data_IF_024248231536
#
_entry.id   IF_024248231536
#
_cell.length_a   1.000
_cell.length_b   1.000
_cell.length_c   1.000
_cell.angle_alpha   90.00
_cell.angle_beta   90.00
_cell.angle_gamma   90.00
#
_symmetry.space_group_name_H-M   'P 1'
#
loop_
_entity.id
_entity.type
_entity.pdbx_description
1 polymer ?
#
# COMPACT_ATOMS: atom_id res chain seq x y z
N UNK A 1 19.52 -1.35 -3.40
CA UNK A 1 18.41 -1.38 -2.76
C UNK A 1 17.57 -2.42 -2.82
N UNK A 2 17.79 -3.39 -4.24
CA UNK A 2 16.41 -4.42 -3.48
C UNK A 2 16.96 -5.40 -2.71
N UNK A 3 18.43 -5.99 -2.77
CA UNK A 3 19.23 -6.47 -1.43
C UNK A 3 18.57 -6.34 -0.10
N UNK A 4 18.57 -4.81 0.25
CA UNK A 4 18.11 -4.37 1.64
C UNK A 4 16.59 -4.40 1.66
N UNK A 5 15.63 -4.42 0.11
CA UNK A 5 14.13 -4.63 0.54
C UNK A 5 13.94 -6.37 0.45
N UNK A 6 14.73 -7.20 -0.08
CA UNK A 6 14.39 -8.35 0.72
C UNK A 6 14.31 -8.78 1.83
N UNK A 7 16.06 -8.07 2.13
CA UNK A 7 16.18 -8.66 3.39
C UNK A 7 15.27 -8.34 5.06
N UNK A 8 14.33 -7.32 4.43
CA UNK A 8 13.65 -6.73 5.56
C UNK A 8 12.30 -6.84 5.50
N UNK A 9 11.95 -7.97 4.35
CA UNK A 9 10.71 -8.41 4.07
C UNK A 9 10.79 -9.87 4.66
N UNK A 10 12.12 -10.51 4.51
CA UNK A 10 12.37 -12.45 4.88
C UNK A 10 12.45 -12.09 6.36
N UNK A 11 12.85 -10.76 7.33
CA UNK A 11 13.21 -10.84 8.88
C UNK A 11 12.13 -10.33 9.26
N UNK A 12 11.05 -9.67 9.06
CA UNK A 12 9.74 -9.50 9.69
C UNK A 12 8.70 -9.96 9.37
N UNK A 13 8.38 -10.15 8.07
CA UNK A 13 6.92 -10.32 7.64
C UNK A 13 6.91 -12.25 7.78
N UNK A 14 8.30 -12.90 6.76
CA UNK A 14 8.19 -13.93 5.87
C UNK A 14 6.83 -14.62 5.15
N UNK A 15 6.55 -13.77 4.10
CA UNK A 15 5.27 -13.83 3.92
C UNK A 15 5.13 -15.34 3.25
N UNK A 16 4.47 -16.06 4.32
CA UNK A 16 3.80 -17.75 3.31
C UNK A 16 2.70 -17.23 2.85
N UNK A 17 2.44 -16.34 1.91
CA UNK A 17 0.99 -16.22 1.50
C UNK A 17 1.30 -15.33 0.23
N UNK A 18 0.67 -15.27 -0.68
CA UNK A 18 0.94 -14.00 -1.72
C UNK A 18 0.66 -12.53 -1.06
N UNK A 19 1.30 -11.49 -1.99
CA UNK A 19 1.25 -9.91 -1.59
C UNK A 19 0.37 -9.39 -2.51
N UNK A 20 -0.32 -8.63 -2.05
CA UNK A 20 -1.49 -7.70 -2.48
C UNK A 20 -0.49 -6.14 -2.73
N UNK A 21 -0.36 -5.58 -3.43
CA UNK A 21 0.40 -4.65 -3.82
C UNK A 21 -0.62 -3.05 -4.20
N UNK A 22 -0.46 -2.23 -2.72
CA UNK A 22 -1.81 -0.88 -3.26
C UNK A 22 -1.03 -0.27 -4.28
N UNK A 23 -1.46 0.07 -5.58
CA UNK A 23 -0.61 0.49 -6.72
C UNK A 23 -1.93 1.34 -7.04
N UNK A 24 -0.97 3.28 -6.75
CA UNK A 24 -1.56 4.00 -7.08
C UNK A 24 -1.21 4.68 -8.31
N UNK A 25 0.06 4.44 -9.05
CA UNK A 25 0.62 4.86 -10.19
C UNK A 25 1.43 5.70 -10.11
N UNK A 26 2.01 6.40 -8.71
CA UNK A 26 2.65 7.49 -8.27
C UNK A 26 4.40 6.58 -8.59
N UNK A 27 5.11 7.32 -8.53
CA UNK A 27 6.57 6.65 -8.46
C UNK A 27 6.92 5.85 -7.60
N UNK A 28 6.69 6.01 -6.15
CA UNK A 28 6.86 5.39 -5.00
C UNK A 28 6.24 3.94 -5.23
N UNK A 29 4.93 3.74 -5.69
CA UNK A 29 4.43 2.70 -5.70
C UNK A 29 4.34 1.84 -7.05
N UNK A 30 5.40 2.66 -8.15
CA UNK A 30 5.53 1.96 -9.23
C UNK A 30 7.14 0.71 -8.49
N UNK A 31 7.73 2.09 -7.78
CA UNK A 31 8.77 0.91 -7.10
C UNK A 31 8.50 0.00 -6.54
N UNK A 32 7.90 0.48 -5.44
CA UNK A 32 7.38 -1.04 -4.51
C UNK A 32 7.01 -2.16 -5.20
N UNK A 33 6.41 -1.90 -6.25
CA UNK A 33 5.16 -2.92 -7.17
C UNK A 33 6.82 -3.66 -8.08
N UNK A 34 7.69 -2.79 -8.49
CA UNK A 34 8.69 -3.58 -9.34
C UNK A 34 9.68 -4.21 -7.92
N UNK A 35 9.76 -3.97 -6.79
CA UNK A 35 11.04 -4.88 -6.23
C UNK A 35 9.98 -6.53 -6.07
N UNK A 36 8.66 -5.86 -5.27
CA UNK A 36 7.68 -7.16 -4.98
C UNK A 36 7.84 -7.93 -6.36
N UNK A 37 7.76 -7.41 -7.56
CA UNK A 37 7.63 -8.82 -8.47
C UNK A 37 9.13 -9.33 -8.87
N UNK A 38 9.89 -8.88 -8.47
CA UNK A 38 11.34 -9.62 -8.02
C UNK A 38 11.66 -10.54 -6.85
N UNK A 39 10.96 -9.74 -5.61
CA UNK A 39 10.77 -10.88 -4.33
C UNK A 39 9.88 -11.94 -4.64
N UNK A 40 8.69 -11.55 -4.91
CA UNK A 40 7.89 -12.78 -5.11
C UNK A 40 8.07 -13.41 -6.05
N UNK A 41 8.89 -13.23 -7.66
CA UNK A 41 9.61 -14.43 -8.48
C UNK A 41 10.55 -15.35 -7.53
N UNK A 42 10.96 -14.76 -6.94
CA UNK A 42 12.43 -15.88 -6.13
C UNK A 42 11.73 -16.28 -5.19
N UNK A 43 10.83 -15.87 -4.39
CA UNK A 43 9.83 -16.71 -3.17
C UNK A 43 8.58 -17.49 -3.70
N UNK A 44 8.96 -17.61 -4.79
CA UNK A 44 7.08 -18.60 -5.56
C UNK A 44 6.58 -17.83 -5.14
N UNK A 45 5.59 -17.29 -4.27
CA UNK A 45 5.08 -16.07 -4.27
C UNK A 45 3.49 -15.27 -4.97
N UNK A 46 2.88 -15.85 -4.84
CA UNK A 46 1.45 -14.63 -5.86
C UNK A 46 1.91 -13.43 -5.66
N UNK A 47 1.71 -12.54 -6.66
CA UNK A 47 1.71 -11.22 -7.01
C UNK A 47 0.39 -10.73 -7.25
N UNK A 48 -0.17 -9.67 -6.68
CA UNK A 48 -1.61 -8.68 -7.50
C UNK A 48 -0.95 -7.51 -7.21
N UNK A 49 -1.39 -6.47 -7.87
CA UNK A 49 -1.79 -4.66 -7.97
C UNK A 49 -3.11 -4.52 -7.72
N UNK A 50 -3.25 -4.17 -7.03
CA UNK A 50 -4.85 -3.78 -6.49
C UNK A 50 -4.80 -2.18 -6.51
N UNK A 51 -5.16 -1.49 -7.43
CA UNK A 51 -5.75 0.22 -7.92
C UNK A 51 -7.16 0.56 -7.29
N UNK A 52 -6.77 1.71 -6.79
CA UNK A 52 -8.23 2.26 -6.03
C UNK A 52 -8.51 3.59 -6.54
N UNK A 53 -9.45 3.72 -7.76
CA UNK A 53 -9.82 5.12 -7.95
C UNK A 53 -10.57 5.60 -6.99
N UNK A 54 -10.18 6.82 -6.70
CA UNK A 54 -11.25 7.89 -5.38
C UNK A 54 -12.38 8.32 -6.01
N UNK A 55 -12.50 8.30 -7.48
CA UNK A 55 -13.16 9.42 -8.35
C UNK A 55 -13.15 10.67 -7.87
N UNK A 56 -12.25 11.22 -7.37
CA UNK A 56 -12.02 12.15 -6.91
C UNK A 56 -11.19 13.70 -7.79
N UNK A 57 -10.83 13.04 -9.26
CA UNK A 57 -9.70 13.87 -9.81
C UNK A 57 -10.37 13.49 -11.51
N UNK A 58 -10.57 14.55 -12.58
CA UNK A 58 -10.44 13.94 -13.79
C UNK A 58 -9.56 13.13 -14.69
N UNK A 59 -9.07 13.38 -14.24
CA UNK A 59 -7.73 11.88 -14.61
C UNK A 59 -7.34 10.58 -14.15
N UNK A 60 -8.61 10.21 -13.21
CA UNK A 60 -8.65 9.17 -12.27
C UNK A 60 -8.35 8.02 -13.58
N UNK A 61 -9.21 7.75 -14.85
CA UNK A 61 -9.43 7.42 -15.99
C UNK A 61 -7.76 6.57 -16.38
N UNK A 62 -7.32 7.97 -16.55
CA UNK A 62 -5.91 7.69 -17.17
C UNK A 62 -4.87 6.94 -16.36
N UNK A 63 -4.88 7.62 -14.80
CA UNK A 63 -4.23 6.89 -13.81
C UNK A 63 -4.25 5.09 -14.07
N UNK A 64 -5.77 4.83 -13.83
CA UNK A 64 -6.00 3.24 -14.29
C UNK A 64 -5.21 3.03 -14.72
N UNK A 65 -5.52 3.38 -16.62
CA UNK A 65 -5.25 2.94 -17.52
C UNK A 65 -3.54 3.07 -17.61
N UNK A 66 -2.78 3.82 -17.32
CA UNK A 66 -1.52 3.65 -16.93
C UNK A 66 -0.99 2.58 -16.20
N UNK A 67 -1.80 2.28 -15.02
CA UNK A 67 -1.52 1.21 -13.72
C UNK A 67 -2.05 -0.07 -14.74
N UNK A 68 -2.79 -0.53 -15.33
CA UNK A 68 -3.47 -1.82 -16.11
C UNK A 68 -2.20 -2.08 -17.41
N UNK A 69 -1.73 -0.74 -18.07
CA UNK A 69 -0.72 -1.49 -18.87
C UNK A 69 0.42 -1.49 -18.26
N UNK A 70 1.17 -0.82 -17.47
CA UNK A 70 2.66 -1.53 -16.63
C UNK A 70 2.01 -3.03 -16.04
N UNK A 71 1.18 -3.33 -15.40
CA UNK A 71 0.88 -4.43 -15.27
C UNK A 71 0.74 -5.73 -15.88
N UNK A 72 0.12 -5.09 -17.14
CA UNK A 72 -0.06 -5.93 -18.11
C UNK A 72 1.15 -5.91 -18.57
N UNK A 73 2.54 -5.00 -18.88
CA UNK A 73 3.77 -5.57 -19.59
C UNK A 73 4.90 -6.11 -18.39
N UNK A 74 4.56 -6.18 -17.08
CA UNK A 74 4.79 -7.10 -16.30
C UNK A 74 4.55 -8.27 -15.78
N UNK A 75 3.56 -8.96 -16.17
CA UNK A 75 2.81 -9.84 -16.33
C UNK A 75 2.14 -10.00 -14.78
N UNK A 76 1.75 -9.30 -13.95
CA UNK A 76 1.47 -8.90 -12.74
C UNK A 76 -0.52 -8.61 -12.91
N UNK A 77 -1.21 -9.55 -12.38
CA UNK A 77 -2.86 -9.51 -11.93
C UNK A 77 -3.08 -8.25 -11.66
N UNK A 78 -3.95 -7.50 -12.43
CA UNK A 78 -4.14 -6.10 -11.76
C UNK A 78 -5.59 -6.11 -11.58
N UNK A 79 -6.16 -5.45 -10.59
CA UNK A 79 -7.69 -5.25 -9.88
C UNK A 79 -7.82 -3.81 -10.08
N UNK A 80 -8.97 -3.23 -10.01
CA UNK A 80 -9.45 -2.11 -9.89
C UNK A 80 -10.79 -2.02 -9.38
N UNK A 81 -10.45 -0.80 -8.20
CA UNK A 81 -11.76 -0.91 -7.52
C UNK A 81 -12.40 0.69 -7.19
N UNK A 82 -13.38 1.50 -7.87
CA UNK A 82 -13.91 2.59 -7.41
C UNK A 82 -14.86 3.03 -6.57
N UNK A 83 -14.11 4.03 -5.44
CA UNK A 83 -14.76 4.78 -4.22
C UNK A 83 -15.27 5.77 -4.66
N UNK A 84 -16.58 6.21 -3.98
CA UNK A 84 -17.08 7.61 -4.12
C UNK A 84 -16.61 7.94 -2.59
N UNK A 85 -15.34 8.42 -2.40
CA UNK A 85 -14.59 9.03 -1.81
C UNK A 85 -15.36 10.59 -1.05
N UNK A 86 -16.01 10.96 -2.38
CA UNK A 86 -17.18 12.74 -1.68
C UNK A 86 -18.18 11.84 -0.96
N UNK A 87 -18.96 11.02 -1.37
CA UNK A 87 -20.20 10.34 -1.05
C UNK A 87 -19.74 9.52 0.56
N UNK A 88 -18.58 8.95 0.67
CA UNK A 88 -18.80 8.46 1.95
C UNK A 88 -18.01 9.65 2.83
N UNK A 89 -17.49 10.50 2.86
CA UNK A 89 -17.15 11.40 3.23
C UNK A 89 -18.73 12.27 3.97
N UNK A 90 -19.91 12.43 3.17
CA UNK A 90 -20.80 13.03 3.54
C UNK A 90 -21.67 12.10 4.29
N UNK A 91 -22.04 11.02 3.74
CA UNK A 91 -22.68 9.95 4.54
C UNK A 91 -22.07 9.77 6.09
N UNK A 92 -20.69 9.74 6.29
CA UNK A 92 -19.83 9.10 7.75
C UNK A 92 -19.91 10.78 8.33
N UNK A 93 -19.73 11.92 8.20
CA UNK A 93 -19.20 12.97 8.58
C UNK A 93 -17.45 13.23 8.98
N UNK A 94 -16.87 12.33 7.86
CA UNK A 94 -15.12 12.48 7.69
C UNK A 94 -15.12 13.51 6.87
N UNK A 95 -13.71 14.02 6.62
CA UNK A 95 -13.13 14.67 5.82
C UNK A 95 -13.01 13.53 4.14
N UNK A 96 -12.79 14.08 3.35
CA UNK A 96 -12.75 13.51 2.17
C UNK A 96 -11.52 12.92 2.39
N UNK A 97 -10.64 13.10 2.76
CA UNK A 97 -9.33 12.29 2.77
C UNK A 97 -9.33 11.03 3.64
N UNK A 98 -10.12 11.46 5.34
CA UNK A 98 -10.28 10.14 6.14
C UNK A 98 -11.56 9.07 5.15
N UNK A 99 -12.31 9.73 4.71
CA UNK A 99 -12.95 9.00 3.75
C UNK A 99 -12.39 7.75 2.55
N UNK A 100 -11.60 9.02 1.24
CA UNK A 100 -10.60 7.69 0.84
C UNK A 100 -9.90 6.90 1.33
N UNK A 101 -8.99 7.42 2.42
CA UNK A 101 -8.11 6.38 3.11
C UNK A 101 -8.71 5.21 3.79
N UNK A 102 -9.97 5.02 4.37
CA UNK A 102 -11.25 3.85 4.48
C UNK A 102 -11.66 3.65 3.57
N UNK A 103 -12.16 4.11 2.61
CA UNK A 103 -12.67 3.36 1.40
C UNK A 103 -11.32 2.34 0.70
N UNK A 104 -10.22 2.79 0.58
CA UNK A 104 -8.86 1.99 0.00
C UNK A 104 -8.71 1.25 0.88
N UNK A 105 -8.63 0.97 1.92
CA UNK A 105 -8.24 -0.65 3.11
C UNK A 105 -9.29 -1.33 3.32
N UNK A 106 -10.78 -0.51 2.76
CA UNK A 106 -12.08 -1.66 2.83
C UNK A 106 -11.96 -2.66 1.54
N UNK A 107 -11.89 -1.86 0.36
CA UNK A 107 -11.15 -2.26 -0.57
C UNK A 107 -10.13 -3.16 -0.76
N UNK A 108 -9.24 -3.01 -0.34
CA UNK A 108 -7.88 -3.74 0.01
C UNK A 108 -8.19 -5.62 0.82
N UNK A 109 -8.71 -5.18 1.37
CA UNK A 109 -9.43 -6.04 2.33
C UNK A 109 -10.39 -6.60 1.73
N UNK A 110 -11.16 -6.25 1.15
CA UNK A 110 -12.56 -7.23 0.60
C UNK A 110 -12.12 -7.92 -1.01
N UNK A 111 -10.43 -7.61 -1.63
CA UNK A 111 -10.17 -8.31 -2.13
C UNK A 111 -9.13 -9.13 -1.77
N UNK A 112 -8.62 -9.37 -0.59
CA UNK A 112 -7.89 -10.38 -0.08
C UNK A 112 -8.89 -11.23 1.10
N UNK A 113 -10.35 -11.14 1.38
CA UNK A 113 -11.20 -11.88 1.65
C UNK A 113 -12.09 -12.69 0.67
N UNK A 114 -12.00 -11.95 -0.69
CA UNK A 114 -12.67 -13.20 -1.84
C UNK A 114 -11.15 -13.83 -2.65
N UNK A 115 -10.02 -13.83 -2.07
CA UNK A 115 -9.06 -14.32 -2.43
C UNK A 115 -8.03 -14.80 -1.43
N UNK A 116 -8.06 -15.85 -1.17
CA UNK A 116 -7.41 -16.50 0.19
C UNK A 116 -6.08 -16.60 -0.31
N UNK A 117 -5.47 -16.65 -1.58
CA UNK A 117 -4.06 -16.85 -1.68
C UNK A 117 -3.35 -15.19 -1.32
N UNK A 118 -4.07 -14.73 -0.99
CA UNK A 118 -2.84 -13.05 -0.36
C UNK A 118 -3.51 -12.83 1.17
N UNK A 119 -2.29 -13.13 1.59
CA UNK A 119 -2.43 -12.52 3.37
C UNK A 119 -1.91 -11.44 3.68
N UNK A 120 -1.11 -10.84 2.23
CA UNK A 120 -0.53 -9.29 2.72
C UNK A 120 -0.75 -8.44 2.16
N UNK A 121 -0.91 -7.26 2.36
CA UNK A 121 -1.47 -6.07 2.08
C UNK A 121 0.05 -5.11 2.15
N UNK A 122 0.89 -5.06 0.87
CA UNK A 122 1.93 -3.63 0.56
C UNK A 122 1.54 -2.54 0.52
N UNK A 123 1.99 -1.57 1.11
CA UNK A 123 2.11 0.17 0.91
C UNK A 123 3.25 0.75 0.79
N UNK A 124 3.16 1.84 -0.42
CA UNK A 124 4.51 2.45 -0.66
C UNK A 124 5.15 3.39 0.46
N UNK A 125 4.47 3.22 1.71
CA UNK A 125 5.38 4.37 2.39
C UNK A 125 6.87 4.16 2.78
N UNK A 126 7.30 5.72 2.44
CA UNK A 126 8.75 5.18 3.05
C UNK A 126 9.36 6.57 3.94
N UNK A 127 10.49 6.30 4.30
CA UNK A 127 11.05 6.99 5.41
C UNK A 127 10.64 9.20 5.60
N UNK A 128 10.29 9.19 4.61
CA UNK A 128 9.81 10.64 4.73
C UNK A 128 8.16 11.12 4.93
N UNK A 129 7.49 9.92 4.84
CA UNK A 129 6.19 9.62 5.21
C UNK A 129 6.24 9.87 6.60
N UNK A 130 7.15 8.72 7.19
CA UNK A 130 7.05 8.81 9.21
C UNK A 130 7.90 10.32 9.67
N UNK A 131 8.64 10.71 8.69
CA UNK A 131 9.02 12.63 9.47
C UNK A 131 7.56 13.25 9.20
N UNK A 132 6.79 13.32 8.12
CA UNK A 132 6.06 14.01 8.04
C UNK A 132 4.54 13.85 9.01
N UNK A 133 4.27 12.52 8.96
CA UNK A 133 4.02 11.92 10.43
C UNK A 133 3.83 12.32 11.67
N UNK A 134 5.20 12.59 12.08
CA UNK A 134 5.65 12.66 13.35
C UNK A 134 5.54 14.44 13.67
N UNK A 135 5.89 15.16 12.21
CA UNK A 135 5.93 16.71 12.35
C UNK A 135 4.54 17.17 12.67
N UNK A 136 4.17 16.58 11.91
CA UNK A 136 2.28 16.99 11.98
C UNK A 136 1.55 16.17 13.23
N UNK A 137 2.17 15.45 13.59
CA UNK A 137 1.37 15.09 15.56
C UNK A 137 2.21 15.79 16.28
N UNK A 138 3.24 16.72 16.17
CA UNK A 138 3.92 17.60 16.85
C UNK A 138 3.05 18.70 17.29
N UNK A 139 2.90 19.11 15.82
CA UNK A 139 1.53 20.22 15.35
C UNK A 139 0.78 20.44 15.86
N UNK A 140 0.33 19.61 16.10
CA UNK A 140 -0.96 19.23 16.56
C UNK A 140 -1.13 18.87 18.06
N UNK A 141 0.46 18.80 18.76
CA UNK A 141 0.12 18.89 20.51
C UNK A 141 -0.13 17.52 20.73
N UNK A 142 -0.02 16.23 19.71
CA UNK A 142 -0.47 15.08 20.02
C UNK A 142 0.91 14.48 20.92
N UNK A 143 0.63 14.47 22.51
CA UNK A 143 1.60 13.68 23.48
C UNK A 143 2.27 12.35 22.88
N UNK A 144 3.38 12.07 23.55
CA UNK A 144 3.85 10.78 23.41
C UNK A 144 3.78 9.41 23.25
N UNK A 145 2.01 9.48 23.42
CA UNK A 145 1.32 8.50 23.24
C UNK A 145 0.99 8.49 21.49
N UNK A 146 0.49 9.70 21.02
CA UNK A 146 0.08 10.03 19.90
C UNK A 146 0.92 9.92 18.62
N UNK A 147 2.55 9.54 19.32
CA UNK A 147 3.94 9.45 18.37
C UNK A 147 3.99 8.05 17.87
N UNK A 148 3.47 7.64 18.17
CA UNK A 148 4.26 5.86 17.74
C UNK A 148 4.47 5.81 16.26
N UNK A 149 5.64 5.45 15.97
CA UNK A 149 6.15 5.39 14.58
C UNK A 149 5.02 4.81 13.89
N UNK A 150 5.25 4.54 12.57
CA UNK A 150 4.92 3.65 11.41
C UNK A 150 5.62 2.45 11.57
N UNK A 151 4.69 0.99 12.02
CA UNK A 151 5.72 0.09 11.60
C UNK A 151 5.60 -0.37 10.48
N UNK A 152 6.92 -1.51 9.95
CA UNK A 152 6.93 -1.50 8.69
C UNK A 152 5.86 -2.96 8.87
N UNK A 153 5.84 -3.89 9.45
CA UNK A 153 4.62 -4.81 9.53
C UNK A 153 3.66 -4.67 10.72
N UNK A 154 2.53 -5.02 10.54
CA UNK A 154 1.77 -5.12 11.38
C UNK A 154 0.01 -5.72 10.96
N UNK A 155 -0.89 -6.32 12.13
CA UNK A 155 -1.71 -6.77 11.52
C UNK A 155 -2.60 -5.91 11.33
N UNK A 156 -3.50 -6.45 10.28
CA UNK A 156 -4.46 -5.53 9.42
C UNK A 156 -5.21 -4.86 10.31
N UNK A 157 -5.96 -5.57 11.20
CA UNK A 157 -6.70 -5.38 12.37
C UNK A 157 -6.42 -3.96 13.01
N UNK A 158 -5.07 -3.87 13.77
CA UNK A 158 -4.68 -2.88 14.29
C UNK A 158 -4.85 -1.55 13.71
N UNK A 159 -4.71 -2.06 12.31
CA UNK A 159 -5.10 -0.27 11.58
C UNK A 159 -6.72 -0.43 11.31
N UNK A 160 -7.60 -0.86 11.29
CA UNK A 160 -8.99 -1.25 10.72
C UNK A 160 -9.93 -1.92 12.19
N UNK A 161 -9.77 -1.15 13.63
CA UNK A 161 -10.40 -2.41 14.12
C UNK A 161 -11.85 -2.72 13.48
N UNK A 162 -12.41 -1.88 13.05
CA UNK A 162 -14.11 -2.10 12.74
C UNK A 162 -14.27 -3.25 11.58
N UNK A 163 -13.29 -3.81 11.08
CA UNK A 163 -13.51 -5.25 10.39
C UNK A 163 -13.94 -6.35 11.08
N UNK A 164 -15.10 -6.16 11.01
CA UNK A 164 -15.66 -7.05 12.22
C UNK A 164 -15.78 -8.59 11.85
N UNK A 165 -14.92 -9.15 10.99
CA UNK A 165 -15.33 -10.26 10.76
C UNK A 165 -13.98 -11.23 10.88
N UNK A 166 -14.09 -12.20 11.80
CA UNK A 166 -13.01 -12.77 12.31
C UNK A 166 -12.21 -13.95 10.91
N UNK A 167 -12.81 -13.95 9.72
CA UNK A 167 -11.38 -14.55 8.72
C UNK A 167 -10.33 -13.58 8.50
N UNK A 168 -10.17 -12.88 9.18
CA UNK A 168 -8.85 -11.41 8.80
C UNK A 168 -7.72 -11.56 9.53
N UNK A 169 -7.48 -12.39 10.60
CA UNK A 169 -7.30 -12.13 11.70
C UNK A 169 -5.66 -12.28 11.36
N UNK A 170 -4.69 -12.62 10.25
CA UNK A 170 -3.53 -12.80 9.83
C UNK A 170 -3.51 -12.33 8.38
N UNK A 171 -4.46 -11.58 8.62
CA UNK A 171 -4.52 -10.24 7.27
C UNK A 171 -3.34 -9.52 7.50
N UNK A 172 -1.74 -8.95 6.83
CA UNK A 172 -0.37 -8.46 7.45
C UNK A 172 -0.50 -6.96 6.55
N UNK A 173 -0.05 -5.46 7.15
CA UNK A 173 0.21 -4.75 6.56
C UNK A 173 1.43 -4.63 6.55
N UNK A 174 2.50 -4.50 5.37
CA UNK A 174 3.33 -4.34 4.94
C UNK A 174 3.93 -2.70 4.88
N UNK A 175 4.76 -2.38 4.96
CA UNK A 175 5.57 -1.28 4.34
C UNK A 175 6.87 -1.28 4.41
N UNK A 176 7.05 -1.65 3.14
CA UNK A 176 8.60 -2.59 3.10
C UNK A 176 9.87 -1.54 2.46
N UNK A 177 9.16 -0.25 2.42
CA UNK A 177 9.77 1.54 1.75
C UNK A 177 10.53 1.76 2.66
N UNK A 178 9.80 1.54 3.99
CA UNK A 178 9.89 2.69 5.71
C UNK A 178 11.41 3.05 5.80
N UNK A 179 12.16 2.12 5.12
CA UNK A 179 13.63 1.93 5.63
C UNK A 179 14.66 3.20 4.66
N UNK A 180 13.82 3.35 3.25
CA UNK A 180 14.35 4.08 2.28
C UNK A 180 13.75 5.63 1.96
N UNK A 181 14.91 6.36 2.02
CA UNK A 181 14.57 7.88 1.34
C UNK A 181 13.81 8.24 0.12
N UNK A 182 13.06 8.86 -0.18
CA UNK A 182 12.67 9.55 -1.22
C UNK A 182 13.42 9.67 -2.64
N UNK A 183 14.66 10.13 -2.28
CA UNK A 183 15.85 10.16 -2.86
C UNK A 183 16.54 9.06 -3.51
N UNK A 184 16.26 7.73 -2.57
CA UNK A 184 16.84 6.75 -2.36
C UNK A 184 15.89 5.79 -3.86
N UNK A 185 14.26 5.77 -3.27
CA UNK A 185 13.68 5.63 -4.16
C UNK A 185 13.58 6.34 -5.60
N UNK A 186 14.12 7.69 -5.79
CA UNK A 186 14.11 8.20 -7.42
C UNK A 186 15.08 7.59 -7.88
N UNK A 187 16.33 7.55 -7.03
CA UNK A 187 17.28 7.22 -7.95
C UNK A 187 17.09 5.29 -8.48
N UNK A 188 16.92 4.64 -7.95
CA UNK A 188 16.39 3.49 -8.17
C UNK A 188 15.29 3.36 -9.35
N UNK A 189 14.28 4.51 -9.23
CA UNK A 189 13.43 4.30 -10.29
C UNK A 189 14.32 4.78 -11.94
N UNK A 190 15.19 5.53 -11.82
CA UNK A 190 15.95 6.10 -12.71
C UNK A 190 17.18 5.51 -13.62
N UNK A 191 17.07 4.37 -12.26
CA UNK A 191 18.71 2.92 -12.37
C UNK A 191 17.55 2.46 -13.65
N UNK A 192 16.70 2.03 -13.43
CA UNK A 192 15.71 0.90 -13.58
C UNK A 192 14.87 1.07 -14.87
N UNK A 193 14.48 2.45 -15.55
CA UNK A 193 13.90 2.72 -16.43
C UNK A 193 12.46 2.78 -16.05
N UNK A 194 12.01 3.13 -14.32
CA UNK A 194 10.81 3.21 -14.14
C UNK A 194 10.15 4.49 -14.54
N UNK A 195 10.51 5.65 -14.67
CA UNK A 195 10.24 7.13 -14.93
C UNK A 195 8.94 7.19 -16.13
#
# INVERSE_FOLDING_TARGET
LYAAFAAHLAGQAQPRCGIVCAFSGGSDSVVLLHLLRQYCAQEQLPLAAVHINHGLRENAQRDEAFCRAMCGAWGIPFFAYHIKAAQLAAKSGMSIEQAARQGRYEALRAFCAENEAYGCIATAHHMDDVAETVLYRLARGSGTRGMAPLRRCRPFSEVFPQSGKKDLQQLLLLRPLLSFSKVQLCAYAEQCGLS
#
